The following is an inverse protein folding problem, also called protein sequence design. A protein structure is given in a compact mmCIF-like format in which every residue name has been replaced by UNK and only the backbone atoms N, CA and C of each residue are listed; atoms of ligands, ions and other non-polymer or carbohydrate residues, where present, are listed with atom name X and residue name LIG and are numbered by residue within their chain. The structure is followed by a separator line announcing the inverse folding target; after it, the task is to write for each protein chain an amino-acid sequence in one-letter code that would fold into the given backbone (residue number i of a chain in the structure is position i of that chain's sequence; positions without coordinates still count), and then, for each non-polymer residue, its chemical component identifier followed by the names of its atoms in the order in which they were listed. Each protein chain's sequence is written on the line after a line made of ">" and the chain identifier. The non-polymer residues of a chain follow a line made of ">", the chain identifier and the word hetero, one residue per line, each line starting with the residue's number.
data_IF_841413588874
#
_entry.id   IF_841413588874
#
_cell.length_a   1.000
_cell.length_b   1.000
_cell.length_c   1.000
_cell.angle_alpha   90.00
_cell.angle_beta   90.00
_cell.angle_gamma   90.00
#
_symmetry.space_group_name_H-M   'P 1'
#
loop_
_entity.id
_entity.type
_entity.pdbx_description
1 polymer ?
#
# COMPACT_ATOMS: atom_id res chain seq x y z
N UNK A 1 -1.46 -9.75 -9.49
CA UNK A 1 -0.64 -10.69 -7.76
C UNK A 1 -0.54 -9.11 -7.06
N UNK A 2 -1.22 -8.35 -6.00
CA UNK A 2 -0.90 -7.29 -5.27
C UNK A 2 0.38 -7.48 -4.29
N UNK A 3 0.98 -7.08 -3.48
CA UNK A 3 1.86 -7.45 -2.60
C UNK A 3 1.84 -5.97 -1.69
N UNK A 4 1.54 -5.99 -0.43
CA UNK A 4 1.20 -5.29 0.66
C UNK A 4 2.66 -5.42 1.36
N UNK A 5 3.59 -4.82 0.95
CA UNK A 5 4.58 -4.71 2.42
C UNK A 5 4.96 -3.66 2.28
N UNK A 6 6.14 -3.15 3.73
CA UNK A 6 6.01 -1.91 4.44
C UNK A 6 6.78 -1.29 3.19
N UNK A 7 6.71 0.29 3.08
CA UNK A 7 7.14 1.22 2.36
C UNK A 7 6.96 0.71 1.02
N UNK A 8 5.75 -0.18 0.16
CA UNK A 8 5.09 -0.05 -0.96
C UNK A 8 4.19 0.87 -1.15
N UNK A 9 3.91 1.44 -2.41
CA UNK A 9 3.15 2.92 -2.67
C UNK A 9 2.00 2.37 -3.57
N UNK A 10 1.03 3.34 -3.34
CA UNK A 10 -0.19 3.12 -3.57
C UNK A 10 -0.89 4.85 -3.84
N UNK A 11 -2.20 4.09 -4.40
CA UNK A 11 -2.98 5.94 -4.80
C UNK A 11 -3.98 5.20 -3.76
N UNK A 12 -4.06 6.19 -2.67
CA UNK A 12 -4.96 6.38 -2.06
C UNK A 12 -6.38 7.53 -1.98
N UNK A 13 -7.43 7.74 -2.13
CA UNK A 13 -8.05 8.98 -2.15
C UNK A 13 -7.32 10.24 -3.01
N UNK A 14 -6.63 10.37 -3.92
CA UNK A 14 -5.83 10.65 -5.06
C UNK A 14 -4.33 11.34 -4.67
N UNK A 15 -3.99 10.36 -3.54
CA UNK A 15 -3.00 10.86 -3.42
C UNK A 15 -1.68 9.56 -3.19
N UNK A 16 -0.75 9.80 -3.25
CA UNK A 16 0.28 8.60 -3.16
C UNK A 16 0.43 8.55 -1.93
N UNK A 17 0.34 7.41 -1.13
CA UNK A 17 0.64 6.83 0.29
C UNK A 17 1.23 5.74 0.27
N UNK A 18 1.97 5.20 1.35
CA UNK A 18 2.86 4.15 1.48
C UNK A 18 2.05 3.38 2.80
N UNK A 19 2.39 2.00 2.56
CA UNK A 19 2.16 0.93 3.26
C UNK A 19 3.10 1.28 4.58
N UNK A 20 2.62 1.27 5.79
CA UNK A 20 3.38 1.13 7.06
C UNK A 20 3.35 -0.35 7.62
N UNK A 21 2.17 -0.86 7.92
CA UNK A 21 1.94 -2.63 8.36
C UNK A 21 0.75 -3.00 7.48
N UNK A 22 0.51 -4.33 7.65
CA UNK A 22 -0.83 -4.87 7.51
C UNK A 22 -1.20 -5.73 8.90
N UNK A 23 -2.73 -5.26 8.90
CA UNK A 23 -3.16 -5.75 9.88
C UNK A 23 -4.05 -6.93 9.48
N UNK A 24 -4.14 -7.99 9.95
CA UNK A 24 -4.97 -9.29 9.64
C UNK A 24 -5.94 -9.56 11.15
N UNK A 25 -7.22 -9.42 10.43
CA UNK A 25 -8.41 -9.60 11.57
C UNK A 25 -9.13 -10.99 11.10
N UNK A 26 -9.97 -11.59 12.17
CA UNK A 26 -10.89 -12.41 11.84
C UNK A 26 -11.91 -12.12 10.61
N UNK A 27 -12.11 -10.73 10.88
CA UNK A 27 -12.76 -9.93 10.08
C UNK A 27 -12.36 -9.54 8.64
N UNK A 28 -11.10 -10.42 8.34
CA UNK A 28 -10.50 -9.58 6.91
C UNK A 28 -9.16 -9.01 7.36
N UNK A 29 -8.87 -8.45 6.28
CA UNK A 29 -7.15 -7.80 6.08
C UNK A 29 -7.79 -5.84 6.20
N UNK A 30 -6.33 -5.17 7.01
CA UNK A 30 -6.19 -3.24 6.77
C UNK A 30 -4.84 -3.22 6.67
N UNK A 31 -5.00 -2.24 5.80
CA UNK A 31 -3.02 -1.12 5.72
C UNK A 31 -3.35 0.02 6.54
N UNK A 32 -2.30 -0.52 7.22
CA UNK A 32 -1.90 1.15 8.05
C UNK A 32 -1.20 2.30 6.97
N UNK A 33 -0.76 3.63 6.71
CA UNK A 33 -0.69 3.85 5.98
C UNK A 33 0.34 4.81 6.85
N UNK A 34 1.75 4.65 5.97
CA UNK A 34 2.67 6.13 6.77
C UNK A 34 2.35 7.10 7.04
N UNK A 35 2.89 7.75 7.61
CA UNK A 35 3.16 9.19 8.11
C UNK A 35 1.68 9.29 8.48
N UNK A 36 0.53 9.18 8.52
CA UNK A 36 -0.65 9.28 8.87
C UNK A 36 -1.31 8.38 10.13
N UNK A 37 -2.41 8.34 10.61
CA UNK A 37 -3.10 7.86 11.52
C UNK A 37 -3.95 6.77 10.41
N UNK A 38 -4.36 6.55 9.41
CA UNK A 38 -5.08 6.19 8.57
C UNK A 38 -4.93 4.77 8.27
N UNK A 39 -6.52 4.09 8.58
CA UNK A 39 -6.50 2.07 7.98
C UNK A 39 -7.18 2.84 6.80
N UNK A 40 -7.12 1.58 6.16
CA UNK A 40 -7.83 1.55 4.98
C UNK A 40 -8.17 -0.02 4.88
N UNK A 41 -9.15 0.06 3.50
CA UNK A 41 -9.19 -1.75 2.78
C UNK A 41 -8.62 -1.67 2.15
N UNK A 42 -7.54 -3.11 1.61
CA UNK A 42 -7.21 -3.14 -0.03
C UNK A 42 -7.69 -2.55 -1.16
N UNK A 43 -9.35 -3.04 -1.01
CA UNK A 43 -9.91 -2.56 -2.41
C UNK A 43 -9.86 -1.00 -2.52
N UNK A 44 -9.20 -0.29 -1.17
CA UNK A 44 -9.41 1.40 -1.46
C UNK A 44 -7.84 1.57 -2.36
N UNK A 45 -7.26 0.46 -2.39
CA UNK A 45 -6.03 1.04 -3.02
C UNK A 45 -5.36 0.73 -4.01
N UNK A 46 -5.56 1.56 -4.85
CA UNK A 46 -5.15 1.58 -6.39
C UNK A 46 -3.40 1.43 -6.27
N UNK A 47 -2.85 0.29 -6.97
CA UNK A 47 -1.85 -0.48 -7.47
C UNK A 47 -0.88 0.94 -8.30
N UNK A 48 0.15 1.60 -7.54
CA UNK A 48 1.16 2.59 -8.66
C UNK A 48 1.66 1.07 -9.32
N UNK A 49 1.85 1.32 -10.73
CA UNK A 49 2.65 0.54 -11.89
C UNK A 49 4.25 0.48 -11.10
N UNK A 50 4.78 -0.35 -10.86
CA UNK A 50 6.22 -0.94 -10.23
C UNK A 50 6.88 0.02 -10.97
N UNK A 51 7.46 1.15 -10.88
CA UNK A 51 8.62 1.78 -11.65
C UNK A 51 9.82 0.59 -11.41
N UNK A 52 9.52 -0.02 -13.15
CA UNK A 52 11.09 -0.94 -13.27
C UNK A 52 11.61 0.08 -13.16
N UNK A 53 12.63 -0.02 -11.69
CA UNK A 53 14.16 0.16 -11.61
C UNK A 53 14.99 -1.10 -12.68
N UNK A 54 14.72 -0.73 -13.89
CA UNK A 54 15.35 -0.98 -14.81
C UNK A 54 16.92 -1.56 -14.29
N UNK A 55 17.55 -2.87 -14.43
CA UNK A 55 19.07 -1.98 -14.00
C UNK A 55 19.43 -0.72 -14.63
N UNK A 56 20.66 -0.02 -13.84
CA UNK A 56 21.17 0.36 -13.82
C UNK A 56 22.50 0.03 -14.76
N UNK A 57 22.18 -0.44 -15.95
CA UNK A 57 23.74 -0.72 -16.94
C UNK A 57 24.59 0.43 -16.92
#
# INVERSE_FOLDING_TARGET
>A
MILYKPGTQFLYKGRTVSVDYVIIKRTGLWIRLAQTEEVCRPEDLIPIAPQSMGLAR
#
